data_IF_736517513490
#
_entry.id   IF_736517513490
#
_cell.length_a   1.000
_cell.length_b   1.000
_cell.length_c   1.000
_cell.angle_alpha   90.00
_cell.angle_beta   90.00
_cell.angle_gamma   90.00
#
_symmetry.space_group_name_H-M   'P 1'
#
loop_
_entity.id
_entity.type
_entity.pdbx_description
1 polymer ?
#
# COMPACT_ATOMS: atom_id res chain seq x y z
N UNK A 1 -2.11 5.68 -27.96
CA UNK A 1 -1.67 4.59 -27.30
C UNK A 1 -0.84 4.98 -26.15
N UNK A 2 0.36 5.88 -26.31
CA UNK A 2 1.66 6.06 -25.53
C UNK A 2 1.37 6.67 -24.57
N UNK A 3 0.11 7.30 -24.27
CA UNK A 3 -0.62 8.13 -22.78
C UNK A 3 -0.85 6.97 -21.96
N UNK A 4 -1.36 5.75 -22.56
CA UNK A 4 -1.98 4.94 -21.41
C UNK A 4 -0.38 4.14 -20.85
N UNK A 5 0.55 3.66 -21.65
CA UNK A 5 1.60 3.08 -20.97
C UNK A 5 2.81 4.29 -19.97
N UNK A 6 2.63 5.55 -20.46
CA UNK A 6 2.81 6.09 -19.44
C UNK A 6 2.30 6.32 -18.14
N UNK A 7 0.88 6.54 -17.96
CA UNK A 7 0.23 6.50 -16.94
C UNK A 7 0.43 5.26 -15.92
N UNK A 8 0.49 4.26 -16.61
CA UNK A 8 0.28 3.00 -15.75
C UNK A 8 1.99 2.92 -15.48
N UNK A 9 2.86 3.24 -15.97
CA UNK A 9 4.31 3.48 -15.30
C UNK A 9 4.54 4.46 -14.03
N UNK A 10 3.61 5.10 -14.28
CA UNK A 10 3.67 6.43 -12.86
C UNK A 10 2.96 5.09 -11.58
N UNK A 11 1.59 4.89 -12.52
CA UNK A 11 0.96 4.16 -10.77
C UNK A 11 1.66 3.13 -10.34
N UNK A 12 2.69 2.02 -11.16
CA UNK A 12 3.59 1.32 -10.49
C UNK A 12 4.39 1.68 -9.99
N UNK A 13 5.02 2.77 -10.24
CA UNK A 13 6.22 3.61 -9.54
C UNK A 13 5.43 4.30 -8.62
N UNK A 14 4.79 4.70 -8.47
CA UNK A 14 4.06 5.27 -6.76
C UNK A 14 3.53 4.03 -6.52
N UNK A 15 3.27 2.65 -6.16
CA UNK A 15 2.85 1.93 -5.79
C UNK A 15 4.48 1.70 -4.97
N UNK A 16 5.13 1.14 -5.87
CA UNK A 16 6.74 0.68 -5.41
C UNK A 16 7.65 1.64 -4.43
N UNK A 17 6.88 3.47 -4.54
CA UNK A 17 7.96 4.12 -3.51
C UNK A 17 7.13 3.73 -2.06
N UNK A 18 5.66 4.18 -2.46
CA UNK A 18 4.76 3.63 -1.31
C UNK A 18 4.74 2.57 -0.80
N UNK A 19 5.44 1.33 -0.85
CA UNK A 19 5.73 0.41 -0.39
C UNK A 19 6.83 -0.04 0.22
N UNK A 20 8.09 0.62 -0.21
CA UNK A 20 9.09 0.95 0.57
C UNK A 20 8.71 2.06 1.79
N UNK A 21 8.34 2.89 1.32
CA UNK A 21 8.18 4.04 2.77
C UNK A 21 7.20 2.72 3.77
N UNK A 22 6.02 2.37 3.16
CA UNK A 22 5.49 1.23 4.69
C UNK A 22 6.98 0.59 5.40
N UNK A 23 7.66 -0.15 4.50
CA UNK A 23 8.80 -0.83 5.03
C UNK A 23 9.89 -0.03 5.68
N UNK A 24 9.84 0.85 5.34
CA UNK A 24 10.44 2.21 6.36
C UNK A 24 10.10 2.58 7.82
N UNK A 25 8.36 2.38 7.54
CA UNK A 25 8.22 2.97 8.60
C UNK A 25 7.99 1.97 9.34
N UNK A 26 7.63 0.49 9.41
CA UNK A 26 7.64 -0.99 9.86
C UNK A 26 9.06 -1.14 10.07
N UNK A 27 10.86 -0.98 9.70
CA UNK A 27 11.50 -1.31 10.27
C UNK A 27 11.81 0.22 11.76
N UNK A 28 11.63 1.35 11.15
CA UNK A 28 11.66 2.40 12.14
C UNK A 28 10.93 2.08 13.67
N UNK A 29 9.81 1.53 13.56
CA UNK A 29 8.68 1.25 14.59
C UNK A 29 9.48 0.18 16.12
N UNK A 30 10.80 -0.30 15.23
CA UNK A 30 12.03 -1.18 16.13
C UNK A 30 12.66 -0.77 16.54
N UNK A 31 13.44 0.50 15.71
CA UNK A 31 14.67 1.35 15.98
C UNK A 31 13.72 2.43 16.72
N UNK A 32 12.96 2.94 16.76
CA UNK A 32 12.41 4.57 17.93
C UNK A 32 11.66 4.01 18.56
N UNK A 33 11.40 4.48 19.86
CA UNK A 33 10.40 4.57 20.93
C UNK A 33 9.27 5.33 20.37
N UNK A 34 9.19 5.63 19.17
CA UNK A 34 7.85 6.79 18.86
C UNK A 34 6.66 6.23 18.61
N UNK A 35 5.57 5.85 19.06
CA UNK A 35 4.17 5.68 18.24
C UNK A 35 3.90 5.56 16.78
N UNK A 36 4.84 5.43 16.15
CA UNK A 36 4.46 5.29 14.55
C UNK A 36 3.46 4.27 13.82
N UNK A 37 2.88 3.28 14.94
CA UNK A 37 1.77 2.71 14.66
C UNK A 37 0.56 3.02 13.56
N UNK A 38 0.67 4.41 13.98
CA UNK A 38 -0.57 5.17 13.80
C UNK A 38 -0.38 5.34 12.35
N UNK A 39 0.64 6.08 11.72
CA UNK A 39 1.16 6.39 10.45
C UNK A 39 1.52 5.01 9.38
N UNK A 40 1.86 3.80 10.00
CA UNK A 40 1.96 2.86 9.71
C UNK A 40 0.37 2.45 8.93
N UNK A 41 -0.09 2.20 9.64
CA UNK A 41 -1.74 1.64 9.76
C UNK A 41 -2.19 2.93 8.38
N UNK A 42 -1.91 4.35 8.17
CA UNK A 42 -2.79 5.18 7.50
C UNK A 42 -1.75 4.80 5.92
N UNK A 43 -0.28 4.57 6.21
CA UNK A 43 0.49 4.00 4.64
C UNK A 43 -0.04 3.18 3.98
N UNK A 44 -0.26 1.97 5.18
CA UNK A 44 -1.36 0.26 4.83
C UNK A 44 -2.36 0.87 4.20
N UNK A 45 -3.06 1.69 4.40
CA UNK A 45 -4.63 1.72 3.86
C UNK A 45 -4.50 2.97 2.70
N UNK A 46 -3.32 3.74 2.64
CA UNK A 46 -3.30 4.56 1.29
C UNK A 46 -2.81 3.31 0.47
N UNK A 47 -1.83 2.48 0.79
CA UNK A 47 -1.58 1.23 -0.20
C UNK A 47 -2.20 0.67 -1.05
N UNK A 48 -3.64 0.42 -0.05
CA UNK A 48 -4.84 -0.46 -0.35
C UNK A 48 -5.93 0.05 -1.37
N UNK A 49 -5.98 1.90 -0.51
CA UNK A 49 -6.45 2.52 -1.95
C UNK A 49 -5.96 3.06 -3.29
N UNK A 50 -4.51 3.57 -3.39
CA UNK A 50 -3.90 3.32 -4.65
C UNK A 50 -3.45 2.24 -5.73
N UNK A 51 -4.08 0.96 -4.71
CA UNK A 51 -4.12 -0.27 -5.73
C UNK A 51 -4.79 -0.27 -6.16
N UNK A 52 -6.44 -0.13 -5.08
CA UNK A 52 -7.88 -0.26 -5.88
C UNK A 52 -8.15 0.65 -6.90
N UNK A 53 -7.35 1.87 -6.93
CA UNK A 53 -7.62 3.04 -7.79
C UNK A 53 -6.94 2.73 -9.52
N UNK A 54 -5.89 1.85 -9.10
CA UNK A 54 -5.27 1.70 -10.53
C UNK A 54 -5.93 0.80 -10.97
N UNK A 55 -6.57 -0.24 -10.46
CA UNK A 55 -7.14 -1.66 -10.66
C UNK A 55 -8.41 -1.47 -11.18
N UNK A 56 -9.31 0.15 -10.69
CA UNK A 56 -10.65 0.19 -11.62
C UNK A 56 -10.11 1.48 -12.44
N UNK A 57 -9.02 2.57 -12.53
CA UNK A 57 -8.53 2.59 -14.12
C UNK A 57 -7.91 2.17 -15.13
N UNK A 58 -7.82 0.72 -14.94
CA UNK A 58 -7.10 -0.07 -15.81
C UNK A 58 -8.04 -1.34 -16.38
N UNK A 59 -9.03 -1.27 -15.52
CA UNK A 59 -10.25 -2.35 -15.76
C UNK A 59 -9.08 -3.82 -14.78
N UNK A 60 -8.38 -3.74 -14.65
CA UNK A 60 -7.43 -5.18 -14.04
C UNK A 60 -7.73 -5.30 -12.96
N UNK A 61 -8.95 -5.33 -12.72
CA UNK A 61 -9.39 -5.66 -10.80
C UNK A 61 -9.25 -7.01 -10.84
N UNK A 62 -9.21 -8.02 -11.93
CA UNK A 62 -9.36 -9.13 -11.87
C UNK A 62 -7.72 -9.89 -11.72
N UNK A 63 -6.98 -8.96 -12.25
CA UNK A 63 -5.49 -9.65 -12.20
C UNK A 63 -5.21 -9.22 -11.21
N UNK A 64 -5.29 -8.51 -10.62
CA UNK A 64 -4.69 -7.55 -8.77
C UNK A 64 -5.58 -8.14 -7.65
N UNK A 65 -6.60 -8.68 -7.75
CA UNK A 65 -6.97 -9.38 -7.10
C UNK A 65 -6.20 -9.88 -5.47
N UNK A 66 -5.35 -10.46 -5.64
CA UNK A 66 -4.79 -10.98 -4.95
C UNK A 66 -3.73 -10.48 -4.05
N UNK A 67 -3.67 -8.80 -4.77
CA UNK A 67 -3.17 -7.68 -4.42
C UNK A 67 -3.57 -7.32 -3.52
N UNK A 68 -4.51 -6.79 -3.60
CA UNK A 68 -5.89 -6.10 -2.77
C UNK A 68 -6.16 -6.61 -1.82
N UNK A 69 -6.05 -8.12 -1.77
CA UNK A 69 -6.74 -8.98 -0.59
C UNK A 69 -5.22 -9.03 0.41
N UNK A 70 -3.96 -8.94 -0.39
CA UNK A 70 -3.10 -9.17 0.79
C UNK A 70 -2.59 -7.92 1.71
N UNK A 71 -2.89 -6.42 0.81
CA UNK A 71 -2.79 -4.99 1.06
C UNK A 71 -3.53 -5.40 2.47
N UNK A 72 -4.97 -5.48 2.38
CA UNK A 72 -6.14 -5.62 3.23
C UNK A 72 -5.73 -6.50 4.25
N UNK A 73 -5.05 -7.88 4.11
CA UNK A 73 -5.41 -8.82 5.36
C UNK A 73 -4.33 -7.94 6.23
N UNK A 74 -2.64 -7.94 5.62
CA UNK A 74 -1.56 -6.81 6.13
C UNK A 74 -1.99 -5.88 7.21
N UNK A 75 -3.56 -4.74 6.68
CA UNK A 75 -4.02 -3.87 7.02
C UNK A 75 -4.20 -4.36 8.36
N UNK A 76 -5.28 -5.24 8.20
CA UNK A 76 -6.05 -5.75 9.37
C UNK A 76 -5.22 -6.24 10.43
N UNK A 77 -3.99 -7.33 10.05
CA UNK A 77 -3.24 -7.95 10.91
C UNK A 77 -2.76 -6.96 12.22
N UNK A 78 -1.98 -5.69 11.03
CA UNK A 78 -1.51 -4.69 11.71
C UNK A 78 -1.86 -3.77 12.34
N UNK A 79 -3.38 -3.51 12.03
CA UNK A 79 -4.14 -2.71 13.01
C UNK A 79 -4.25 -3.66 14.28
N UNK A 80 -4.92 -4.57 14.18
CA UNK A 80 -5.15 -5.73 15.18
C UNK A 80 -3.92 -5.71 16.35
N UNK A 81 -2.72 -5.81 15.36
CA UNK A 81 -1.91 -6.07 16.28
C UNK A 81 -1.10 -4.92 17.61
N UNK A 82 -1.43 -3.83 16.82
CA UNK A 82 -1.28 -2.53 17.46
C UNK A 82 -2.12 -2.04 18.40
N UNK A 83 -3.76 -2.36 18.24
CA UNK A 83 -4.71 -1.53 19.01
C UNK A 83 -5.19 -3.04 20.00
N UNK A 84 -4.60 -4.01 20.17
CA UNK A 84 -5.08 -4.93 21.03
C UNK A 84 -3.82 -4.63 22.20
#
# INVERSE_FOLDING_TARGET
MENRKKAEFKWNTLYRVMNYFVIILIIAQFVTSYHLSLYIILSLAALLILGLLDSIDHHRFKENKGRHLFDAVILVFYTVLTYI
#
